data_IF_299434833931
#
_entry.id   IF_299434833931
#
_cell.length_a   1.000
_cell.length_b   1.000
_cell.length_c   1.000
_cell.angle_alpha   90.00
_cell.angle_beta   90.00
_cell.angle_gamma   90.00
#
_symmetry.space_group_name_H-M   'P 1'
#
loop_
_entity.id
_entity.type
_entity.pdbx_description
1 polymer ?
#
# COMPACT_ATOMS: atom_id res chain seq x y z
N UNK A 1 -10.71 0.36 -5.08
CA UNK A 1 -11.04 0.24 -3.59
C UNK A 1 -10.68 1.26 -2.35
N UNK A 2 -9.87 1.37 -2.36
CA UNK A 2 -8.84 2.48 -1.41
C UNK A 2 -8.78 3.70 -1.79
N UNK A 3 -8.47 4.13 -3.31
CA UNK A 3 -8.37 5.27 -3.78
C UNK A 3 -9.97 5.73 -3.74
N UNK A 4 -10.97 4.80 -4.32
CA UNK A 4 -12.95 5.19 -4.72
C UNK A 4 -13.00 5.23 -2.70
N UNK A 5 -12.41 5.06 -1.79
CA UNK A 5 -13.35 5.42 -0.59
C UNK A 5 -12.26 6.89 0.05
N UNK A 6 -11.33 7.15 -0.77
CA UNK A 6 -10.79 8.55 -0.27
C UNK A 6 -11.55 9.39 -0.91
N UNK A 7 -11.75 9.03 -1.85
CA UNK A 7 -12.95 10.12 -3.18
C UNK A 7 -13.91 10.01 -2.30
N UNK A 8 -14.79 9.00 -1.71
CA UNK A 8 -16.24 9.08 -1.28
C UNK A 8 -16.25 9.90 0.33
N UNK A 9 -14.96 10.19 0.67
CA UNK A 9 -14.95 10.92 2.02
C UNK A 9 -14.59 12.29 1.54
N UNK A 10 -14.19 12.50 0.51
CA UNK A 10 -14.19 13.92 0.43
C UNK A 10 -12.84 14.32 -0.61
N UNK A 11 -11.99 13.77 -0.54
CA UNK A 11 -10.34 14.09 -0.71
C UNK A 11 -10.61 14.15 -2.45
N UNK A 12 -10.11 15.39 -2.39
CA UNK A 12 -9.43 15.83 -4.31
C UNK A 12 -8.44 14.64 -4.79
N UNK A 13 -8.77 14.41 -6.08
CA UNK A 13 -8.34 13.71 -6.96
C UNK A 13 -6.96 14.07 -7.11
N UNK A 14 -6.61 15.34 -7.14
CA UNK A 14 -5.25 15.97 -7.35
C UNK A 14 -4.00 15.45 -5.80
N UNK A 15 -4.36 15.24 -4.69
CA UNK A 15 -4.39 15.25 -3.30
C UNK A 15 -4.37 13.56 -3.20
N UNK A 16 -4.24 12.44 -4.41
CA UNK A 16 -4.31 11.28 -4.59
C UNK A 16 -3.25 10.83 -5.46
N UNK A 17 -2.02 10.58 -4.96
CA UNK A 17 -0.78 10.15 -6.07
C UNK A 17 -0.94 8.20 -5.98
N UNK A 18 -1.78 7.52 -6.80
CA UNK A 18 -1.36 6.39 -6.98
C UNK A 18 -0.49 5.50 -8.13
N UNK A 19 0.57 4.84 -7.50
CA UNK A 19 1.04 3.63 -8.78
C UNK A 19 1.13 2.37 -8.31
N UNK A 20 0.98 1.38 -9.51
CA UNK A 20 1.11 0.11 -9.83
C UNK A 20 2.48 -0.59 -10.34
N UNK A 21 3.08 -0.60 -9.49
CA UNK A 21 4.73 -0.82 -9.71
C UNK A 21 5.30 -2.02 -10.44
N UNK A 22 4.19 -2.41 -10.73
CA UNK A 22 4.27 -4.05 -11.52
C UNK A 22 4.11 -3.37 -12.74
N UNK A 23 3.23 -2.63 -13.34
CA UNK A 23 3.32 -2.14 -14.32
C UNK A 23 4.25 -1.61 -15.42
N UNK A 24 4.29 -2.44 -16.19
CA UNK A 24 5.90 -2.03 -17.25
C UNK A 24 5.76 -0.46 -17.79
N UNK A 25 4.60 0.22 -17.82
CA UNK A 25 4.57 1.59 -18.01
C UNK A 25 5.05 2.09 -17.06
N UNK A 26 5.80 1.91 -15.60
CA UNK A 26 5.82 2.68 -14.70
C UNK A 26 7.42 2.21 -13.74
N UNK A 27 7.74 1.37 -15.37
CA UNK A 27 9.46 0.35 -14.56
C UNK A 27 10.22 2.04 -14.75
N UNK A 28 10.16 2.74 -15.08
CA UNK A 28 10.95 3.59 -14.21
C UNK A 28 11.15 4.33 -12.99
N UNK A 29 10.00 4.00 -12.58
CA UNK A 29 10.01 4.36 -11.05
C UNK A 29 10.08 3.44 -10.01
N UNK A 30 10.90 2.00 -10.41
CA UNK A 30 11.29 1.05 -10.21
C UNK A 30 12.68 1.88 -9.90
N UNK A 31 13.08 2.07 -9.76
CA UNK A 31 13.97 3.62 -9.73
C UNK A 31 13.75 4.32 -8.20
N UNK A 32 14.28 4.49 -7.00
CA UNK A 32 13.73 4.76 -5.65
C UNK A 32 14.18 6.43 -5.93
N UNK A 33 15.13 7.36 -6.33
CA UNK A 33 15.15 8.31 -6.92
C UNK A 33 13.83 8.56 -7.19
N UNK A 34 13.84 8.27 -8.67
CA UNK A 34 12.92 8.71 -9.63
C UNK A 34 11.20 8.68 -9.26
N UNK A 35 11.10 7.50 -8.15
CA UNK A 35 9.98 7.47 -7.86
C UNK A 35 9.65 8.65 -6.42
N UNK A 36 10.82 9.11 -5.61
CA UNK A 36 10.50 10.00 -4.69
C UNK A 36 10.96 11.58 -5.73
N UNK A 37 11.15 11.36 -6.72
CA UNK A 37 11.36 12.95 -7.39
C UNK A 37 9.80 13.02 -8.03
N UNK A 38 8.81 11.83 -8.67
CA UNK A 38 8.22 11.78 -9.44
C UNK A 38 6.68 12.38 -8.10
N UNK A 39 6.48 11.46 -6.62
CA UNK A 39 5.51 11.75 -5.89
C UNK A 39 5.81 13.42 -5.51
N UNK A 40 7.19 14.00 -4.87
CA UNK A 40 7.38 15.46 -4.41
C UNK A 40 7.12 16.19 -5.75
N UNK A 41 6.94 15.78 -7.06
CA UNK A 41 6.60 16.68 -8.15
C UNK A 41 4.96 16.71 -8.46
N UNK A 42 4.46 16.01 -7.33
CA UNK A 42 2.93 15.70 -7.68
C UNK A 42 2.05 16.11 -6.17
N UNK A 43 2.89 16.47 -5.23
CA UNK A 43 2.95 17.29 -4.18
C UNK A 43 2.50 18.69 -4.53
N UNK A 44 1.32 19.35 -4.49
CA UNK A 44 0.63 20.86 -5.03
C UNK A 44 1.07 21.86 -4.18
N UNK A 45 0.56 21.35 -2.66
CA UNK A 45 0.23 22.10 -1.83
C UNK A 45 0.60 21.86 -0.70
N UNK A 46 0.65 22.51 0.53
CA UNK A 46 0.75 22.06 2.19
C UNK A 46 -0.09 20.65 2.98
N UNK A 47 -1.38 20.78 2.02
CA UNK A 47 -2.49 19.88 2.23
C UNK A 47 -2.12 18.04 2.21
N UNK A 48 -3.21 17.78 2.76
CA UNK A 48 -2.18 15.79 2.62
C UNK A 48 -2.44 15.49 1.94
N UNK A 49 -1.69 14.94 1.26
CA UNK A 49 -1.49 13.89 0.06
C UNK A 49 -1.87 12.07 0.44
N UNK A 50 -2.10 11.92 -0.38
CA UNK A 50 -2.23 10.14 0.02
C UNK A 50 -1.14 9.14 -1.06
N UNK A 51 -0.61 8.53 -0.83
CA UNK A 51 0.12 8.11 -1.67
C UNK A 51 -0.20 6.26 -1.86
N UNK A 52 -0.80 6.16 -2.68
CA UNK A 52 -0.56 4.44 -2.95
C UNK A 52 0.09 4.06 -3.98
N UNK A 53 0.92 2.89 -3.25
CA UNK A 53 2.21 2.15 -4.25
C UNK A 53 1.27 0.83 -3.63
N UNK A 54 1.29 0.11 -4.96
CA UNK A 54 1.31 -1.10 -5.51
C UNK A 54 2.71 -1.82 -5.38
N UNK A 55 2.50 -2.90 -5.40
CA UNK A 55 3.75 -3.94 -5.67
C UNK A 55 5.26 -3.32 -5.08
N UNK A 56 5.06 -2.39 -3.55
CA UNK A 56 6.60 -1.79 -3.29
C UNK A 56 7.64 -2.82 -3.34
N UNK A 57 7.80 -3.95 -3.32
CA UNK A 57 8.79 -4.56 -3.26
C UNK A 57 9.34 -4.92 -5.39
N UNK A 58 9.31 -4.07 -5.54
CA UNK A 58 9.41 -4.18 -7.47
C UNK A 58 10.58 -2.60 -7.52
N UNK A 59 9.96 -1.72 -6.16
CA UNK A 59 11.26 -0.79 -5.90
C UNK A 59 12.50 -1.33 -5.49
N UNK A 60 13.60 -0.67 -6.46
CA UNK A 60 14.84 -1.09 -5.71
C UNK A 60 15.29 0.03 -4.44
N UNK A 61 15.96 -0.87 -2.97
CA UNK A 61 16.01 -0.31 -2.02
C UNK A 61 14.23 0.60 -1.80
N UNK A 62 12.99 -0.20 -1.76
CA UNK A 62 12.21 0.48 -1.20
C UNK A 62 12.04 0.98 -0.19
N UNK A 63 12.79 0.16 1.01
CA UNK A 63 13.10 0.71 2.20
C UNK A 63 13.20 1.99 2.54
N UNK A 64 14.50 2.30 1.92
CA UNK A 64 15.04 3.45 2.06
C UNK A 64 13.80 4.84 1.14
N UNK A 65 12.99 4.37 0.30
CA UNK A 65 12.47 5.25 -0.31
C UNK A 65 11.23 5.35 0.34
N UNK A 66 10.54 4.56 1.19
CA UNK A 66 9.83 4.73 2.05
C UNK A 66 9.65 5.48 2.91
N UNK A 67 11.26 5.20 3.81
CA UNK A 67 11.43 6.09 4.92
C UNK A 67 11.65 7.37 4.35
N UNK A 68 12.33 7.78 2.92
CA UNK A 68 12.43 9.54 2.68
C UNK A 68 10.72 9.95 2.90
N UNK A 69 9.91 8.75 2.20
CA UNK A 69 8.43 9.49 2.07
C UNK A 69 8.01 9.85 3.41
N UNK A 70 8.40 9.05 4.43
CA UNK A 70 7.59 9.59 5.62
C UNK A 70 8.68 10.86 6.66
N UNK A 71 9.28 11.55 5.89
CA UNK A 71 9.97 12.50 6.59
C UNK A 71 9.21 13.74 6.10
N UNK A 72 8.09 13.37 4.67
CA UNK A 72 7.69 14.61 4.36
C UNK A 72 6.16 14.93 5.35
N UNK A 73 6.13 16.01 6.06
CA UNK A 73 5.04 16.20 6.85
C UNK A 73 3.31 15.92 6.68
N UNK A 74 3.15 16.66 5.05
CA UNK A 74 2.09 16.34 3.99
C UNK A 74 1.86 15.20 3.53
N UNK A 75 1.96 13.93 3.98
CA UNK A 75 2.39 12.59 3.11
C UNK A 75 1.49 11.22 3.69
N UNK A 76 0.37 10.55 3.49
CA UNK A 76 -0.13 9.68 3.77
C UNK A 76 0.56 8.63 2.86
N UNK A 77 1.57 7.39 3.39
CA UNK A 77 1.72 6.38 2.30
C UNK A 77 1.09 5.09 2.63
N UNK A 78 0.67 4.79 1.67
CA UNK A 78 -0.08 3.48 1.36
C UNK A 78 0.74 2.75 0.64
N UNK A 79 1.37 0.96 0.65
CA UNK A 79 1.69 0.52 0.18
C UNK A 79 0.99 -0.73 0.32
N UNK A 80 1.04 -1.90 -0.60
CA UNK A 80 0.86 -2.95 -1.01
C UNK A 80 2.03 -3.74 -1.63
N UNK A 81 1.78 -5.21 -1.20
CA UNK A 81 3.20 -6.07 -2.10
C UNK A 81 2.68 -7.92 -2.02
N UNK A 82 2.16 -8.13 -2.85
CA UNK A 82 1.82 -9.65 -2.89
C UNK A 82 2.90 -10.78 -2.46
N UNK A 83 3.88 -10.21 -2.05
CA UNK A 83 5.30 -11.18 -1.06
C UNK A 83 5.33 -10.49 0.45
N UNK A 84 4.54 -11.48 1.03
CA UNK A 84 4.49 -10.56 2.18
C UNK A 84 5.59 -11.46 3.18
N UNK A 85 6.04 -12.25 2.63
CA UNK A 85 7.74 -12.50 3.38
C UNK A 85 8.67 -11.46 3.67
N UNK A 86 8.62 -10.49 2.60
CA UNK A 86 9.32 -9.18 2.64
C UNK A 86 9.37 -8.28 3.44
N UNK A 87 8.12 -8.28 3.73
CA UNK A 87 7.28 -7.16 4.92
C UNK A 87 7.11 -7.30 6.26
N UNK A 88 7.29 -8.29 6.62
CA UNK A 88 6.71 -8.73 8.33
C UNK A 88 7.25 -8.53 8.96
N UNK A 89 8.82 -8.32 9.49
CA UNK A 89 9.42 -8.20 10.65
C UNK A 89 10.66 -6.68 10.51
N UNK A 90 11.39 -6.96 9.21
CA UNK A 90 12.37 -6.19 9.16
C UNK A 90 12.25 -4.54 8.80
N UNK A 91 10.83 -4.59 7.91
CA UNK A 91 10.29 -3.40 7.50
C UNK A 91 9.57 -2.50 8.68
N UNK A 92 8.54 -3.40 9.79
CA UNK A 92 8.28 -2.89 10.66
C UNK A 92 9.14 -2.51 11.70
N UNK A 93 9.98 -3.17 11.82
CA UNK A 93 11.19 -2.49 12.49
C UNK A 93 11.90 -1.32 12.44
N UNK A 94 12.23 -1.13 11.05
CA UNK A 94 12.65 -0.22 10.60
C UNK A 94 11.60 1.47 10.16
N UNK A 95 10.53 0.85 10.09
CA UNK A 95 9.45 1.76 10.91
C UNK A 95 8.53 2.43 11.66
N UNK A 96 9.26 1.29 13.03
CA UNK A 96 8.55 1.47 14.08
C UNK A 96 8.58 2.92 14.61
N UNK A 97 7.86 3.65 15.16
CA UNK A 97 8.08 4.72 16.04
C UNK A 97 8.16 5.75 15.28
N UNK A 98 8.25 5.77 14.00
CA UNK A 98 7.81 7.09 12.61
C UNK A 98 6.57 7.07 12.31
N UNK A 99 5.58 6.21 12.31
CA UNK A 99 4.63 6.27 12.38
C UNK A 99 3.55 5.22 12.42
N UNK A 100 2.31 5.21 12.09
CA UNK A 100 1.03 4.30 13.38
C UNK A 100 1.04 3.28 12.13
N UNK A 101 1.50 2.17 12.50
CA UNK A 101 1.45 0.95 11.31
C UNK A 101 -0.28 0.43 11.91
N UNK A 102 -0.62 0.63 10.38
CA UNK A 102 -1.74 -0.09 10.00
C UNK A 102 -1.42 -1.44 9.14
N UNK A 103 -1.27 -2.35 10.28
CA UNK A 103 -1.01 -3.78 9.71
C UNK A 103 -2.49 -4.49 9.69
N UNK A 104 -2.68 -4.32 7.97
CA UNK A 104 -3.82 -5.65 7.28
C UNK A 104 -3.59 -6.31 6.79
N UNK A 105 -3.44 -7.51 8.16
CA UNK A 105 -3.41 -8.89 7.39
C UNK A 105 -3.99 -9.27 6.65
N UNK A 106 -3.96 -10.53 5.82
CA UNK A 106 -5.28 -11.34 4.92
C UNK A 106 -6.11 -11.82 5.47
N UNK A 107 -6.99 -12.02 5.27
CA UNK A 107 -8.53 -12.81 6.00
C UNK A 107 -7.39 -13.90 6.62
N UNK A 108 -7.67 -14.75 7.77
CA UNK A 108 -7.67 -15.61 8.10
C UNK A 108 -8.65 -16.55 7.17
N UNK A 109 -8.07 -17.99 6.96
CA UNK A 109 -9.21 -18.79 5.97
C UNK A 109 -10.34 -18.85 6.57
N UNK A 110 -10.34 -18.72 7.80
CA UNK A 110 -11.79 -18.85 8.63
C UNK A 110 -12.66 -17.64 8.57
N UNK A 111 -12.15 -16.47 8.44
CA UNK A 111 -12.75 -15.32 8.34
C UNK A 111 -12.83 -15.03 6.52
N UNK A 112 -12.49 -15.21 5.85
CA UNK A 112 -12.94 -15.48 4.27
C UNK A 112 -14.01 -16.75 4.45
N UNK A 113 -14.03 -17.54 4.55
CA UNK A 113 -15.08 -18.47 4.85
C UNK A 113 -16.18 -17.88 5.24
N UNK A 114 -16.74 -17.24 6.97
CA UNK A 114 -17.27 -16.03 7.46
C UNK A 114 -17.88 -15.39 6.38
N UNK A 115 -17.18 -14.96 5.53
CA UNK A 115 -17.64 -13.48 4.74
C UNK A 115 -18.18 -14.10 3.82
N UNK A 116 -18.55 -15.39 3.76
CA UNK A 116 -18.07 -15.92 2.04
C UNK A 116 -19.41 -17.01 2.09
N UNK A 117 -20.71 -15.89 1.43
CA UNK A 117 -22.11 -16.34 1.92
C UNK A 117 -22.58 -17.48 0.40
N UNK A 118 -21.63 -18.75 0.46
CA UNK A 118 -21.71 -19.22 -0.71
C UNK A 118 -22.05 -20.46 -0.55
N UNK A 119 -22.55 -21.52 -1.41
CA UNK A 119 -22.56 -23.01 -1.20
C UNK A 119 -21.13 -23.52 -1.07
N UNK A 120 -21.29 -24.13 -0.29
CA UNK A 120 -19.54 -24.67 0.36
C UNK A 120 -18.62 -25.86 -0.09
N UNK A 121 -19.62 -26.51 -0.91
CA UNK A 121 -19.43 -28.15 -1.55
C UNK A 121 -18.47 -27.57 -3.17
N UNK A 122 -18.72 -26.88 -3.97
CA UNK A 122 -18.45 -26.67 -5.48
C UNK A 122 -17.08 -25.44 -5.35
N UNK A 123 -17.14 -24.84 -4.56
CA UNK A 123 -16.02 -23.44 -4.65
C UNK A 123 -14.61 -23.48 -3.75
N UNK A 124 -14.45 -24.77 -3.58
CA UNK A 124 -13.12 -25.25 -2.53
C UNK A 124 -11.81 -24.91 -3.60
N UNK A 125 -11.76 -25.07 -4.47
CA UNK A 125 -10.56 -24.61 -5.78
C UNK A 125 -10.88 -23.56 -5.57
N UNK A 126 -11.84 -22.58 -6.25
CA UNK A 126 -12.20 -21.38 -6.58
C UNK A 126 -11.71 -20.72 -5.08
N UNK A 127 -12.20 -20.86 -3.93
CA UNK A 127 -11.58 -20.26 -2.66
C UNK A 127 -9.84 -20.62 -2.13
N UNK A 128 -9.42 -21.98 -2.43
CA UNK A 128 -8.19 -21.40 -2.59
C UNK A 128 -6.90 -21.08 -3.54
N UNK A 129 -7.54 -20.65 -4.84
CA UNK A 129 -7.39 -20.25 -6.20
C UNK A 129 -7.42 -18.47 -5.41
N UNK A 130 -8.41 -17.87 -5.08
CA UNK A 130 -8.70 -16.62 -4.32
C UNK A 130 -8.06 -16.65 -3.16
N UNK A 131 -7.49 -17.14 -2.58
CA UNK A 131 -6.61 -17.04 -1.15
C UNK A 131 -5.39 -17.11 -1.59
N UNK A 132 -4.97 -17.87 -2.63
CA UNK A 132 -3.58 -17.90 -3.18
C UNK A 132 -3.41 -16.45 -3.54
N UNK A 133 -4.21 -15.51 -4.32
CA UNK A 133 -3.67 -14.27 -4.77
C UNK A 133 -4.53 -13.08 -4.16
N UNK A 134 -5.29 -13.80 -3.03
CA UNK A 134 -5.67 -12.11 -1.57
C UNK A 134 -4.14 -11.82 -0.54
N UNK A 135 -3.20 -12.23 -1.32
CA UNK A 135 -1.99 -12.08 -0.69
C UNK A 135 -1.70 -10.72 -0.09
N UNK A 136 -2.49 -9.63 -0.44
CA UNK A 136 -2.34 -8.02 -0.59
C UNK A 136 -1.85 -7.26 1.06
N UNK A 137 -0.92 -7.40 0.98
CA UNK A 137 -0.48 -6.75 3.09
C UNK A 137 -0.56 -5.20 2.21
N UNK A 138 -1.53 -4.65 3.23
CA UNK A 138 -1.71 -3.17 2.76
C UNK A 138 -1.39 -2.26 4.48
N UNK A 139 -0.04 -1.50 4.19
CA UNK A 139 0.23 -0.31 5.07
C UNK A 139 -0.17 0.58 4.95
N UNK A 140 -0.38 1.65 5.80
CA UNK A 140 -0.33 2.97 6.21
C UNK A 140 0.22 3.59 7.27
N UNK A 141 1.00 4.79 6.98
CA UNK A 141 1.53 5.61 7.45
C UNK A 141 1.39 7.25 7.62
N UNK A 142 0.40 7.66 8.60
CA UNK A 142 -0.19 9.07 8.35
C UNK A 142 0.74 9.81 8.84
N UNK A 143 0.35 11.33 8.69
CA UNK A 143 1.39 12.15 8.57
C UNK A 143 1.26 12.74 10.14
N UNK A 144 2.40 12.75 10.34
CA UNK A 144 2.54 14.02 12.44
C UNK A 144 2.08 14.68 12.14
N UNK A 145 0.52 14.33 12.99
CA UNK A 145 -0.58 15.27 13.36
C UNK A 145 0.61 16.33 14.48
N UNK A 146 1.01 17.28 14.48
CA UNK A 146 1.11 18.35 14.85
C UNK A 146 0.12 18.78 16.18
#
# INVERSE_FOLDING_TARGET
MFRDHLLADGISPDHIISLALDDILNDEYCDPKKLLHYIKGNIKDSEIHYVLLDEVQMVNNFVGALNSLLHIDNVDVYVTGSNSKFLSSDIATEFRGRGDEIRIYPLSFSEYVSAYDGNKEDDMARLYYVWQFAFNLVFGYPAKRR
#
